data_IF_544239109221
#
_entry.id   IF_544239109221
#
_cell.length_a   1.000
_cell.length_b   1.000
_cell.length_c   1.000
_cell.angle_alpha   90.00
_cell.angle_beta   90.00
_cell.angle_gamma   90.00
#
_symmetry.space_group_name_H-M   'P 1'
#
loop_
_entity.id
_entity.type
_entity.pdbx_description
1 polymer ?
#
# COMPACT_ATOMS: atom_id res chain seq x y z
N UNK A 1 -14.19 20.97 17.35
CA UNK A 1 -12.95 19.82 18.41
C UNK A 1 -14.01 18.96 17.54
N UNK A 2 -12.60 18.13 16.49
CA UNK A 2 -11.26 17.53 16.28
C UNK A 2 -11.10 17.43 14.97
N UNK A 3 -9.67 18.13 14.35
CA UNK A 3 -9.58 17.86 13.28
C UNK A 3 -7.79 17.52 13.63
N UNK A 4 -7.14 16.99 14.48
CA UNK A 4 -6.09 16.66 15.07
C UNK A 4 -5.99 15.57 14.95
N UNK A 5 -6.79 15.01 14.83
CA UNK A 5 -6.63 13.16 15.51
C UNK A 5 -6.66 12.68 13.82
N UNK A 6 -7.37 12.74 12.66
CA UNK A 6 -7.62 12.33 11.65
C UNK A 6 -6.79 12.79 10.57
N UNK A 7 -6.42 13.41 10.72
CA UNK A 7 -4.73 13.94 9.91
C UNK A 7 -3.60 13.09 10.28
N UNK A 8 -3.20 12.45 11.36
CA UNK A 8 -2.31 12.38 12.84
C UNK A 8 -2.60 10.24 11.77
N UNK A 9 -3.60 10.29 11.97
CA UNK A 9 -4.23 8.89 11.80
C UNK A 9 -4.02 8.32 10.09
N UNK A 10 -4.64 9.42 9.14
CA UNK A 10 -3.81 9.45 7.91
C UNK A 10 -2.18 9.37 7.62
N UNK A 11 -1.59 9.85 8.52
CA UNK A 11 -0.10 9.73 8.51
C UNK A 11 0.70 8.52 8.63
N UNK A 12 0.20 8.09 9.69
CA UNK A 12 0.26 6.59 9.98
C UNK A 12 0.40 5.30 9.17
N UNK A 13 -0.95 5.74 8.55
CA UNK A 13 -1.56 4.90 7.68
C UNK A 13 -0.69 4.93 6.48
N UNK A 14 -0.13 6.11 5.75
CA UNK A 14 0.16 6.03 4.66
C UNK A 14 1.86 5.81 4.82
N UNK A 15 2.04 6.14 6.00
CA UNK A 15 4.00 5.70 6.06
C UNK A 15 4.15 3.76 7.12
N UNK A 16 3.29 3.28 7.48
CA UNK A 16 2.81 1.84 7.50
C UNK A 16 2.80 1.02 5.88
N UNK A 17 2.00 1.62 4.73
CA UNK A 17 1.81 1.40 3.61
C UNK A 17 2.88 1.46 3.13
N UNK A 18 3.64 2.52 3.17
CA UNK A 18 5.43 2.67 2.46
C UNK A 18 6.18 1.46 3.22
N UNK A 19 6.39 1.29 4.13
CA UNK A 19 7.05 0.34 5.06
C UNK A 19 6.64 -0.92 4.15
N UNK A 20 5.33 -1.47 4.15
CA UNK A 20 4.93 -2.57 3.78
C UNK A 20 5.18 -2.71 2.44
N UNK A 21 4.86 -2.24 1.43
CA UNK A 21 5.35 -2.03 0.37
C UNK A 21 7.02 -2.19 -0.04
N UNK A 22 8.07 -1.30 0.60
CA UNK A 22 9.16 -1.76 0.94
C UNK A 22 9.51 -2.70 1.30
N UNK A 23 9.10 -3.53 2.46
CA UNK A 23 8.78 -4.64 2.94
C UNK A 23 8.86 -5.95 1.65
N UNK A 24 8.08 -5.75 1.33
CA UNK A 24 7.32 -6.56 0.01
C UNK A 24 8.80 -6.14 -0.78
N UNK A 25 9.08 -5.25 -1.46
CA UNK A 25 10.09 -5.27 -2.64
C UNK A 25 11.45 -6.20 -2.12
N UNK A 26 11.80 -5.47 -1.13
CA UNK A 26 12.62 -6.54 -0.27
C UNK A 26 12.45 -7.70 -0.58
N UNK A 27 11.49 -8.23 0.03
CA UNK A 27 11.05 -9.87 0.14
C UNK A 27 10.72 -10.18 -1.76
N UNK A 28 10.42 -9.81 -2.19
CA UNK A 28 10.26 -10.05 -3.85
C UNK A 28 11.85 -10.32 -4.61
N UNK A 29 12.60 -9.37 -4.40
CA UNK A 29 13.97 -9.18 -4.87
C UNK A 29 14.71 -10.39 -4.02
N UNK A 30 14.89 -10.38 -2.61
CA UNK A 30 15.51 -11.83 -1.90
C UNK A 30 15.17 -13.28 -2.26
N UNK A 31 13.47 -13.09 -2.69
CA UNK A 31 12.76 -14.25 -2.92
C UNK A 31 13.64 -14.79 -4.85
N UNK A 32 13.79 -13.99 -5.52
CA UNK A 32 14.16 -13.67 -6.50
C UNK A 32 15.91 -14.41 -6.53
N UNK A 33 16.39 -13.56 -5.34
CA UNK A 33 17.77 -14.37 -5.37
C UNK A 33 18.06 -15.73 -5.02
N UNK A 34 16.98 -16.17 -3.70
CA UNK A 34 17.01 -17.31 -3.53
C UNK A 34 16.32 -19.11 -4.34
N UNK A 35 16.27 -18.14 -5.82
CA UNK A 35 15.95 -19.07 -6.68
C UNK A 35 14.76 -20.63 -6.40
N UNK A 36 13.74 -20.36 -4.93
CA UNK A 36 13.00 -21.22 -4.97
C UNK A 36 11.67 -20.91 -5.95
N UNK A 37 11.61 -21.50 -7.05
CA UNK A 37 10.22 -21.41 -7.84
C UNK A 37 8.99 -21.26 -7.11
N UNK A 38 8.86 -22.17 -6.11
CA UNK A 38 7.65 -22.17 -5.43
C UNK A 38 7.25 -20.62 -4.66
N UNK A 39 8.30 -20.10 -4.01
CA UNK A 39 8.60 -18.96 -3.15
C UNK A 39 7.93 -17.91 -3.92
N UNK A 40 9.38 -17.82 -5.17
CA UNK A 40 9.06 -16.61 -5.90
C UNK A 40 7.16 -16.74 -6.69
N UNK A 41 6.68 -17.70 -6.74
CA UNK A 41 5.15 -17.60 -7.16
C UNK A 41 4.35 -16.39 -6.47
N UNK A 42 4.64 -17.13 -5.26
CA UNK A 42 3.65 -16.84 -4.11
C UNK A 42 4.15 -15.29 -3.88
N UNK A 43 5.26 -14.75 -3.42
CA UNK A 43 5.87 -13.05 -3.39
C UNK A 43 4.97 -12.36 -4.71
N UNK A 44 5.23 -13.25 -5.93
CA UNK A 44 4.88 -12.31 -7.26
C UNK A 44 2.82 -11.71 -7.04
N UNK A 45 2.55 -12.95 -5.97
CA UNK A 45 1.29 -12.81 -6.12
C UNK A 45 0.99 -11.14 -5.55
N UNK A 46 1.20 -11.86 -4.05
CA UNK A 46 1.65 -10.58 -2.72
C UNK A 46 1.64 -9.47 -3.49
N UNK A 47 2.92 -8.88 -3.74
CA UNK A 47 3.49 -8.37 -4.49
C UNK A 47 2.59 -7.38 -5.35
N UNK A 48 1.84 -7.85 -6.19
CA UNK A 48 0.72 -7.61 -7.10
C UNK A 48 -0.57 -7.03 -6.15
N UNK A 49 -1.08 -7.44 -5.57
CA UNK A 49 -2.03 -7.75 -4.57
C UNK A 49 -1.65 -6.13 -3.70
N UNK A 50 -0.62 -5.77 -3.13
CA UNK A 50 -0.05 -4.98 -2.25
C UNK A 50 0.13 -3.86 -3.19
N UNK A 51 0.18 -3.95 -4.42
CA UNK A 51 0.88 -2.67 -5.71
C UNK A 51 -0.57 -2.65 -6.15
N UNK A 52 -1.40 -3.52 -5.86
CA UNK A 52 -3.07 -2.77 -6.48
C UNK A 52 -3.51 -2.08 -5.37
N UNK A 53 -3.35 -2.64 -3.88
CA UNK A 53 -3.86 -2.13 -2.90
C UNK A 53 -3.55 -0.29 -2.84
N UNK A 54 -2.22 -0.05 -3.07
CA UNK A 54 -1.43 0.85 -3.07
C UNK A 54 -1.70 1.87 -3.68
N UNK A 55 -2.24 1.13 -4.97
CA UNK A 55 -2.87 2.50 -6.03
C UNK A 55 -4.14 2.76 -6.05
N UNK A 56 -4.75 1.52 -5.30
CA UNK A 56 -6.16 1.78 -5.16
C UNK A 56 -6.76 2.82 -3.70
N UNK A 57 -5.82 2.61 -3.11
CA UNK A 57 -6.05 3.83 -1.50
C UNK A 57 -6.03 5.49 -2.38
N UNK A 58 -5.09 5.76 -2.69
CA UNK A 58 -4.76 7.39 -3.25
C UNK A 58 -6.28 7.64 -4.32
N UNK A 59 -6.50 6.89 -5.03
CA UNK A 59 -7.59 6.93 -6.09
C UNK A 59 -9.20 6.63 -4.92
N UNK A 60 -9.31 5.79 -4.02
CA UNK A 60 -10.25 5.97 -3.15
C UNK A 60 -10.60 7.22 -2.59
N UNK A 61 -9.22 7.79 -2.00
CA UNK A 61 -8.90 8.93 -1.16
C UNK A 61 -9.61 10.25 -1.57
N UNK A 62 -8.84 9.96 -3.27
CA UNK A 62 -9.30 11.49 -4.03
C UNK A 62 -10.81 11.56 -4.51
N UNK A 63 -11.46 10.46 -5.03
CA UNK A 63 -12.56 9.96 -5.24
C UNK A 63 -13.77 10.74 -4.00
N UNK A 64 -13.12 10.42 -3.16
CA UNK A 64 -13.62 10.60 -1.13
C UNK A 64 -13.82 12.20 -1.40
N UNK A 65 -12.71 12.73 -1.78
CA UNK A 65 -12.67 14.08 -1.46
C UNK A 65 -13.29 15.09 -3.03
N UNK A 66 -13.48 14.35 -4.04
CA UNK A 66 -14.22 15.05 -5.23
C UNK A 66 -15.71 15.03 -4.68
N UNK A 67 -16.15 13.70 -4.60
CA UNK A 67 -17.33 13.64 -4.10
C UNK A 67 -17.94 14.46 -2.79
N UNK A 68 -17.07 14.82 -2.04
CA UNK A 68 -17.14 16.11 -0.73
C UNK A 68 -16.90 17.42 -1.29
N UNK A 69 -16.59 17.52 -2.01
CA UNK A 69 -16.44 18.88 -2.78
C UNK A 69 -17.41 19.13 -3.90
N UNK A 70 -18.57 18.29 -4.48
CA UNK A 70 -19.42 18.42 -5.56
C UNK A 70 -20.59 18.07 -4.34
N UNK A 71 -20.86 18.23 -3.57
CA UNK A 71 -22.20 17.92 -2.48
C UNK A 71 -22.50 19.31 -1.78
#
# INVERSE_FOLDING_TARGET
>A
MTPLFTGNWLGIISTVCWILCFYFLLTFIENLRKGDERITKQSKIAAIIFLSLALLLPAVFNFYLFVQMHS
#
